data_IF_053006727307
#
_entry.id   IF_053006727307
#
_cell.length_a   1.000
_cell.length_b   1.000
_cell.length_c   1.000
_cell.angle_alpha   90.00
_cell.angle_beta   90.00
_cell.angle_gamma   90.00
#
_symmetry.space_group_name_H-M   'P 1'
#
loop_
_entity.id
_entity.type
_entity.pdbx_description
1 polymer ?
#
# COMPACT_ATOMS: atom_id res chain seq x y z
N UNK A 1 -19.86 -0.05 7.42
CA UNK A 1 -18.87 0.97 8.31
C UNK A 1 -19.06 1.69 8.31
N UNK A 2 -18.91 2.94 9.08
CA UNK A 2 -18.63 4.78 9.43
C UNK A 2 -17.51 4.86 8.75
N UNK A 3 -17.31 5.26 7.54
CA UNK A 3 -15.52 6.10 7.49
C UNK A 3 -14.84 6.27 8.86
N UNK A 4 -15.14 7.15 9.90
CA UNK A 4 -14.55 7.53 10.97
C UNK A 4 -14.20 6.23 12.26
N UNK A 5 -14.79 5.06 12.09
CA UNK A 5 -14.68 3.96 12.44
C UNK A 5 -13.28 3.31 11.79
N UNK A 6 -13.65 2.85 10.50
CA UNK A 6 -12.72 2.51 9.88
C UNK A 6 -11.23 3.39 9.99
N UNK A 7 -11.21 4.29 10.11
CA UNK A 7 -9.98 5.06 10.23
C UNK A 7 -9.55 5.38 11.48
N UNK A 8 -10.07 5.00 12.46
CA UNK A 8 -9.77 4.49 13.91
C UNK A 8 -9.14 3.29 13.93
N UNK A 9 -9.39 2.29 13.45
CA UNK A 9 -9.36 0.78 13.52
C UNK A 9 -8.08 0.59 13.14
N UNK A 10 -7.42 1.34 11.93
CA UNK A 10 -6.12 1.54 10.89
C UNK A 10 -5.39 1.71 11.78
N UNK A 11 -3.92 1.01 12.16
CA UNK A 11 -2.61 1.23 13.26
C UNK A 11 -1.86 0.63 11.90
N UNK A 12 -0.76 1.35 12.70
CA UNK A 12 0.94 0.73 11.77
C UNK A 12 1.10 -0.79 12.00
N UNK A 13 0.88 -1.55 11.35
CA UNK A 13 1.30 -3.38 11.08
C UNK A 13 2.58 -3.15 10.78
N UNK A 14 3.35 -4.33 11.76
CA UNK A 14 4.83 -3.85 11.40
C UNK A 14 5.53 -6.22 11.10
N UNK A 15 4.05 -6.79 11.54
CA UNK A 15 4.35 -7.92 11.49
C UNK A 15 3.59 -8.46 10.74
N UNK A 16 3.80 -9.39 9.47
CA UNK A 16 2.95 -9.84 8.44
C UNK A 16 2.56 -10.95 8.38
N UNK A 17 1.66 -11.79 8.22
CA UNK A 17 1.37 -13.28 8.07
C UNK A 17 2.03 -13.73 6.53
N UNK A 18 3.07 -14.38 6.50
CA UNK A 18 3.72 -14.59 4.70
C UNK A 18 2.73 -15.77 4.27
N UNK A 19 1.46 -16.19 4.92
CA UNK A 19 0.74 -17.17 4.05
C UNK A 19 -0.42 -16.74 3.86
N UNK A 20 -0.72 -15.40 4.21
CA UNK A 20 -1.91 -14.74 3.70
C UNK A 20 -1.67 -14.11 2.51
N UNK A 21 -1.92 -14.15 1.46
CA UNK A 21 -2.10 -13.48 0.08
C UNK A 21 -3.48 -12.85 -0.02
N UNK A 22 -2.57 -12.09 -0.62
CA UNK A 22 -4.17 -10.71 -0.31
C UNK A 22 -4.48 -10.49 -2.25
N UNK A 23 -6.07 -10.83 -2.70
CA UNK A 23 -6.37 -11.12 -3.75
C UNK A 23 -6.08 -9.72 -4.41
N UNK A 24 -5.57 -9.89 -6.01
CA UNK A 24 -5.15 -8.82 -6.96
C UNK A 24 -6.18 -7.76 -7.09
N UNK A 25 -7.86 -7.76 -6.78
CA UNK A 25 -8.78 -7.08 -7.01
C UNK A 25 -8.31 -5.87 -5.84
N UNK A 26 -8.31 -6.30 -5.01
CA UNK A 26 -8.29 -5.69 -3.37
C UNK A 26 -6.99 -4.31 -3.72
N UNK A 27 -5.94 -5.12 -4.17
CA UNK A 27 -4.44 -4.48 -4.44
C UNK A 27 -5.13 -3.19 -5.33
N UNK A 28 -5.79 -3.87 -6.59
CA UNK A 28 -6.11 -2.66 -7.61
C UNK A 28 -7.39 -1.66 -6.86
N UNK A 29 -7.89 -2.51 -6.07
CA UNK A 29 -8.78 -1.00 -5.20
C UNK A 29 -7.99 0.10 -4.22
N UNK A 30 -6.96 -0.62 -3.58
CA UNK A 30 -6.07 0.42 -3.21
C UNK A 30 -5.45 0.97 -3.60
N UNK A 31 -4.61 0.30 -4.87
CA UNK A 31 -3.75 1.37 -5.68
C UNK A 31 -4.94 2.60 -6.40
N UNK A 32 -6.35 2.43 -7.21
CA UNK A 32 -6.98 3.49 -7.31
C UNK A 32 -7.60 4.40 -6.69
N UNK A 33 -7.49 4.26 -5.17
CA UNK A 33 -7.81 4.93 -4.29
C UNK A 33 -7.21 6.05 -3.76
N UNK A 34 -5.69 5.61 -4.15
CA UNK A 34 -4.31 6.35 -3.86
C UNK A 34 -4.20 7.23 -5.04
N UNK A 35 -4.73 7.06 -5.94
CA UNK A 35 -4.61 7.52 -7.41
C UNK A 35 -5.63 8.70 -7.54
N UNK A 36 -6.85 8.56 -6.72
CA UNK A 36 -7.81 9.52 -6.18
C UNK A 36 -7.36 10.58 -5.64
N UNK A 37 -6.23 10.56 -3.90
CA UNK A 37 -6.10 11.20 -3.56
C UNK A 37 -5.69 12.60 -3.92
N UNK A 38 -5.88 14.01 -3.14
CA UNK A 38 -5.93 15.11 -3.38
C UNK A 38 -4.31 15.59 -3.28
N UNK A 39 -3.58 16.29 -4.51
CA UNK A 39 -2.67 16.85 -4.45
C UNK A 39 -2.57 17.60 -4.03
N UNK A 40 -1.36 18.82 -3.63
CA UNK A 40 -1.46 20.15 -3.32
C UNK A 40 -1.99 21.06 -4.30
N UNK A 41 -1.10 20.14 -5.61
CA UNK A 41 -1.14 21.36 -7.38
C UNK A 41 -1.76 20.42 -7.87
N UNK A 42 -2.59 19.57 -7.50
CA UNK A 42 -3.44 18.49 -8.30
C UNK A 42 -2.68 17.60 -9.77
N UNK A 43 -1.42 18.17 -8.95
CA UNK A 43 -0.38 17.34 -10.33
C UNK A 43 0.07 15.74 -10.41
N UNK A 44 -0.39 15.24 -9.12
CA UNK A 44 -0.40 14.00 -8.52
C UNK A 44 0.97 13.25 -8.95
N UNK A 45 1.85 14.11 -8.10
CA UNK A 45 3.37 13.81 -8.29
C UNK A 45 4.03 12.88 -7.47
N UNK A 46 3.43 11.63 -7.88
CA UNK A 46 3.70 10.27 -7.42
C UNK A 46 3.86 9.22 -7.78
N UNK A 47 4.49 8.29 -7.73
CA UNK A 47 4.51 6.69 -8.42
C UNK A 47 4.10 5.79 -7.51
N UNK A 48 3.19 4.88 -7.69
CA UNK A 48 3.04 3.48 -6.76
C UNK A 48 3.75 2.48 -7.58
N UNK A 49 4.46 2.18 -7.05
CA UNK A 49 5.14 0.64 -7.24
C UNK A 49 4.95 -0.87 -6.81
N UNK A 50 3.91 -1.35 -7.86
CA UNK A 50 3.31 -2.57 -6.69
C UNK A 50 4.57 -3.55 -6.72
N UNK A 51 5.04 -4.19 -6.07
CA UNK A 51 5.80 -5.11 -5.68
C UNK A 51 5.61 -6.39 -5.09
N UNK A 52 4.98 -7.64 -6.13
CA UNK A 52 4.71 -9.08 -6.21
C UNK A 52 5.87 -9.86 -5.45
N UNK A 53 6.80 -9.90 -6.14
CA UNK A 53 7.89 -10.24 -6.04
C UNK A 53 8.91 -10.65 -5.25
N UNK A 54 8.91 -11.69 -4.23
CA UNK A 54 10.03 -11.58 -2.84
C UNK A 54 11.34 -11.44 -3.28
N UNK A 55 11.64 -12.14 -4.43
CA UNK A 55 13.60 -11.75 -4.59
C UNK A 55 13.41 -10.33 -5.18
N UNK A 56 12.84 -9.43 -5.16
CA UNK A 56 12.90 -8.19 -5.58
C UNK A 56 12.61 -7.41 -3.83
N UNK A 57 12.43 -8.00 -3.49
CA UNK A 57 12.35 -7.55 -1.60
C UNK A 57 13.64 -7.47 -1.02
N UNK A 58 14.10 -8.50 -1.63
CA UNK A 58 15.46 -8.85 -0.83
C UNK A 58 16.70 -7.81 -1.30
N UNK A 59 16.71 -7.66 -2.47
CA UNK A 59 17.44 -6.58 -2.96
C UNK A 59 16.99 -5.52 -2.82
N UNK A 60 15.89 -4.70 -2.45
CA UNK A 60 16.02 -3.75 -1.78
C UNK A 60 16.22 -3.34 -0.31
N UNK A 61 15.82 -4.47 0.26
CA UNK A 61 15.91 -4.43 1.54
C UNK A 61 17.66 -4.17 2.11
N UNK A 62 18.46 -4.34 1.36
CA UNK A 62 19.54 -4.57 1.71
C UNK A 62 20.21 -3.02 1.67
N UNK A 63 19.28 -1.92 1.20
CA UNK A 63 19.78 -0.56 1.17
C UNK A 63 18.88 0.39 2.42
N UNK A 64 18.45 -0.16 3.40
CA UNK A 64 17.67 0.38 4.12
C UNK A 64 19.22 0.36 5.32
N UNK A 65 19.36 1.52 5.52
CA UNK A 65 19.77 2.20 6.61
C UNK A 65 18.99 1.93 8.17
#
# INVERSE_FOLDING_TARGET
MSLIDDLKWRYATKKYDPSLLVEEEDVKRIVEAARLAPTSSGLQQFRIIVIKKQSVTTKNCSYSL
#
